data_IF_745722154690
#
_entry.id   IF_745722154690
#
_cell.length_a   1.000
_cell.length_b   1.000
_cell.length_c   1.000
_cell.angle_alpha   90.00
_cell.angle_beta   90.00
_cell.angle_gamma   90.00
#
_symmetry.space_group_name_H-M   'P 1'
#
loop_
_entity.id
_entity.type
_entity.pdbx_description
1 polymer ?
#
# COMPACT_ATOMS: atom_id res chain seq x y z
N UNK A 1 12.38 -21.76 16.26
CA UNK A 1 11.19 -21.06 16.12
C UNK A 1 9.90 -21.40 15.09
N UNK A 2 9.22 -21.18 15.08
CA UNK A 2 7.69 -21.55 14.03
C UNK A 2 6.88 -20.05 13.59
N UNK A 3 6.27 -20.54 12.66
CA UNK A 3 5.77 -19.16 12.11
C UNK A 3 4.36 -20.04 12.71
N UNK A 4 3.25 -19.04 13.13
CA UNK A 4 2.33 -18.70 14.09
C UNK A 4 0.87 -19.60 13.08
N UNK A 5 1.35 -19.70 11.53
CA UNK A 5 0.11 -20.44 10.89
C UNK A 5 0.56 -21.53 10.39
N UNK A 6 1.97 -22.24 10.99
CA UNK A 6 2.05 -23.98 11.19
C UNK A 6 2.86 -23.92 9.52
N UNK A 7 3.19 -22.67 8.96
CA UNK A 7 4.18 -23.25 7.80
C UNK A 7 5.90 -23.21 8.41
N UNK A 8 6.58 -23.88 7.34
CA UNK A 8 7.60 -23.76 7.60
C UNK A 8 8.47 -23.29 7.73
N UNK A 9 9.35 -22.80 9.09
CA UNK A 9 10.10 -21.65 9.28
C UNK A 9 11.44 -21.89 8.02
N UNK A 10 11.34 -20.69 7.21
CA UNK A 10 11.91 -21.02 6.19
C UNK A 10 12.92 -19.01 5.72
N UNK A 11 12.91 -18.65 6.93
CA UNK A 11 13.63 -16.96 7.35
C UNK A 11 14.65 -16.85 8.37
N UNK A 12 15.95 -16.91 7.58
CA UNK A 12 17.14 -16.65 8.21
C UNK A 12 18.11 -15.07 8.34
N UNK A 13 17.39 -13.96 8.05
CA UNK A 13 17.95 -12.80 8.23
C UNK A 13 17.65 -12.60 9.43
N UNK A 14 18.59 -12.66 10.93
CA UNK A 14 18.65 -12.54 12.53
C UNK A 14 20.09 -11.79 12.13
N UNK A 15 19.92 -10.45 13.70
CA UNK A 15 21.37 -10.11 14.20
C UNK A 15 22.13 -11.08 13.97
N UNK A 16 23.66 -10.95 13.72
CA UNK A 16 24.76 -11.74 14.68
C UNK A 16 24.53 -12.03 15.63
N UNK A 17 24.97 -13.21 16.35
CA UNK A 17 24.86 -13.80 17.85
C UNK A 17 23.06 -13.75 18.06
N UNK A 18 21.99 -13.58 17.53
CA UNK A 18 20.48 -13.66 17.56
C UNK A 18 20.31 -14.81 16.64
N UNK A 19 19.26 -15.76 17.54
CA UNK A 19 18.40 -15.86 18.62
C UNK A 19 19.49 -15.99 20.01
N UNK A 20 19.47 -15.38 21.28
CA UNK A 20 20.55 -15.66 22.38
C UNK A 20 19.57 -15.66 22.96
N UNK A 21 20.35 -17.40 23.62
CA UNK A 21 19.48 -17.75 25.28
C UNK A 21 19.28 -17.04 26.12
N UNK A 22 17.79 -16.92 26.64
CA UNK A 22 17.81 -15.93 28.16
C UNK A 22 17.16 -14.21 27.60
N UNK A 23 17.15 -14.27 26.24
CA UNK A 23 16.71 -13.00 25.67
C UNK A 23 15.45 -12.91 25.00
N UNK A 24 14.42 -14.02 25.85
CA UNK A 24 12.86 -14.21 24.92
C UNK A 24 12.86 -15.27 23.97
N UNK A 25 11.65 -15.85 24.28
CA UNK A 25 11.46 -17.17 23.54
C UNK A 25 10.88 -16.96 21.82
N UNK A 26 10.60 -15.87 21.41
CA UNK A 26 9.86 -15.23 20.24
C UNK A 26 10.92 -14.12 19.29
N UNK A 27 10.49 -13.67 18.26
CA UNK A 27 11.17 -13.26 17.23
C UNK A 27 10.39 -11.47 17.02
N UNK A 28 11.42 -10.82 16.90
CA UNK A 28 10.63 -9.54 16.47
C UNK A 28 11.67 -9.04 15.44
N UNK A 29 11.29 -8.26 14.22
CA UNK A 29 11.76 -7.58 13.02
C UNK A 29 12.10 -5.90 13.79
N UNK A 30 13.36 -5.78 13.65
CA UNK A 30 14.13 -4.62 14.02
C UNK A 30 13.43 -3.64 12.47
N UNK A 31 11.84 -2.52 12.46
CA UNK A 31 11.43 -2.04 11.60
C UNK A 31 12.59 -0.65 11.60
N UNK A 32 13.06 -0.11 12.37
CA UNK A 32 14.35 0.86 11.82
C UNK A 32 15.44 0.84 11.11
N UNK A 33 16.18 -0.30 11.56
CA UNK A 33 17.02 -0.39 10.19
C UNK A 33 16.45 -1.15 8.89
N UNK A 34 17.24 -0.33 7.75
CA UNK A 34 16.34 -1.14 6.45
C UNK A 34 16.84 -2.59 6.47
N UNK A 35 17.70 -2.92 6.58
CA UNK A 35 17.82 -4.61 7.02
C UNK A 35 16.76 -5.27 7.44
N UNK A 36 15.92 -4.93 7.71
CA UNK A 36 14.77 -5.78 8.44
C UNK A 36 15.25 -7.17 9.16
N UNK A 37 16.02 -6.94 10.33
CA UNK A 37 16.58 -7.93 11.05
C UNK A 37 16.04 -8.60 11.85
N UNK A 38 16.29 -9.41 12.61
CA UNK A 38 15.72 -10.37 13.79
C UNK A 38 16.25 -10.76 15.37
N UNK A 39 15.24 -10.24 15.86
CA UNK A 39 16.16 -10.40 17.42
C UNK A 39 14.91 -10.96 18.32
N UNK A 40 15.40 -11.58 19.69
CA UNK A 40 14.50 -12.09 20.61
C UNK A 40 13.68 -11.26 21.15
N UNK A 41 12.70 -11.41 21.13
CA UNK A 41 11.58 -10.64 22.18
C UNK A 41 10.62 -11.61 22.99
N UNK A 42 9.82 -10.95 24.31
CA UNK A 42 8.79 -11.94 25.43
C UNK A 42 8.09 -11.94 23.72
N UNK A 43 7.26 -13.24 23.61
CA UNK A 43 5.97 -13.29 22.88
C UNK A 43 5.28 -12.91 23.71
N UNK A 44 4.77 -12.60 24.86
CA UNK A 44 3.55 -11.43 25.40
C UNK A 44 3.75 -10.05 24.89
N UNK A 45 4.74 -9.41 24.55
CA UNK A 45 4.97 -8.31 24.37
C UNK A 45 3.65 -7.95 23.17
N UNK A 46 3.05 -7.02 23.28
CA UNK A 46 2.35 -6.41 22.13
C UNK A 46 2.73 -5.69 20.80
N UNK A 47 3.35 -6.70 19.63
CA UNK A 47 3.82 -6.27 18.73
C UNK A 47 2.98 -6.18 17.77
N UNK A 48 3.15 -5.62 16.78
CA UNK A 48 2.37 -6.19 15.06
C UNK A 48 2.90 -7.21 14.54
N UNK A 49 2.27 -8.03 13.48
CA UNK A 49 2.63 -9.05 13.21
C UNK A 49 2.94 -9.00 11.74
N UNK A 50 4.36 -9.52 11.33
CA UNK A 50 4.83 -9.76 9.96
C UNK A 50 4.01 -11.02 9.42
N UNK A 51 4.34 -10.54 7.89
CA UNK A 51 3.79 -12.11 7.23
C UNK A 51 4.64 -12.21 5.83
N UNK A 52 4.54 -13.27 5.54
CA UNK A 52 5.39 -13.73 4.40
C UNK A 52 4.35 -13.51 3.49
N UNK A 53 4.88 -12.62 2.17
CA UNK A 53 3.97 -12.50 1.14
C UNK A 53 4.80 -14.12 0.12
N UNK A 54 3.52 -14.47 -0.27
CA UNK A 54 3.19 -15.51 -1.83
C UNK A 54 4.79 -15.19 -2.87
N UNK A 55 5.28 -15.67 -2.99
CA UNK A 55 6.22 -15.57 -4.19
C UNK A 55 5.81 -16.47 -5.67
N UNK A 56 5.79 -16.17 -7.14
CA UNK A 56 6.24 -14.31 -7.25
C UNK A 56 5.62 -13.85 -7.15
N UNK A 57 5.56 -12.89 -6.44
CA UNK A 57 4.49 -11.63 -7.09
C UNK A 57 4.71 -10.86 -8.38
N UNK A 58 3.71 -11.13 -9.28
CA UNK A 58 4.22 -11.10 -10.53
C UNK A 58 4.38 -9.48 -10.46
N UNK A 59 5.61 -9.23 -10.85
CA UNK A 59 6.25 -8.53 -11.19
C UNK A 59 5.30 -8.03 -12.16
N UNK A 60 4.71 -6.59 -12.90
CA UNK A 60 4.35 -5.98 -14.00
C UNK A 60 5.91 -6.18 -14.92
N UNK A 61 6.03 -6.41 -15.95
CA UNK A 61 7.00 -5.87 -16.96
C UNK A 61 7.29 -4.72 -17.53
N UNK A 62 8.22 -3.76 -17.34
CA UNK A 62 8.44 -2.63 -17.46
C UNK A 62 8.51 -2.80 -19.06
N UNK A 63 7.00 -2.84 -20.10
CA UNK A 63 6.82 -2.56 -21.22
C UNK A 63 6.37 -1.60 -21.77
N UNK A 64 6.83 -1.32 -22.88
CA UNK A 64 6.44 0.28 -23.95
C UNK A 64 4.79 0.02 -23.54
N UNK A 65 3.92 0.73 -22.86
CA UNK A 65 2.60 1.11 -22.74
C UNK A 65 2.50 1.84 -23.79
N UNK A 66 1.60 1.49 -24.73
CA UNK A 66 1.14 2.73 -26.05
C UNK A 66 -0.10 3.02 -25.06
N UNK A 67 -0.69 4.41 -25.09
CA UNK A 67 -2.12 4.80 -24.90
C UNK A 67 -3.07 4.05 -25.77
N UNK A 68 -4.09 3.43 -24.87
CA UNK A 68 -5.17 2.47 -25.13
C UNK A 68 -5.45 1.02 -25.40
N UNK A 69 -4.24 0.47 -24.62
CA UNK A 69 -4.80 -0.91 -24.39
C UNK A 69 -5.05 -1.37 -23.03
N UNK A 70 -6.24 -2.17 -23.02
CA UNK A 70 -7.44 -2.71 -21.91
C UNK A 70 -6.93 -3.78 -21.54
N UNK A 71 -5.97 -3.93 -20.97
CA UNK A 71 -5.18 -4.51 -19.49
C UNK A 71 -6.62 -5.31 -18.75
N UNK A 72 -6.74 -6.25 -18.45
CA UNK A 72 -7.48 -7.11 -17.83
C UNK A 72 -7.40 -7.10 -16.77
N UNK A 73 -7.17 -6.45 -15.29
CA UNK A 73 -6.29 -6.37 -14.23
C UNK A 73 -6.84 -7.68 -13.28
N UNK A 74 -6.73 -8.90 -13.12
CA UNK A 74 -6.72 -9.34 -12.09
C UNK A 74 -6.00 -8.96 -10.44
N UNK A 75 -6.35 -8.23 -9.90
CA UNK A 75 -5.93 -7.71 -8.42
C UNK A 75 -4.48 -7.77 -8.31
N UNK A 76 -3.38 -6.47 -8.37
CA UNK A 76 -2.31 -6.55 -7.86
C UNK A 76 -1.84 -5.14 -7.70
N UNK A 77 -1.27 -5.01 -6.34
CA UNK A 77 -1.06 -3.59 -5.61
C UNK A 77 0.22 -2.72 -6.86
N UNK A 78 0.05 -2.10 -7.07
CA UNK A 78 0.83 -1.47 -8.25
C UNK A 78 2.41 0.00 -7.53
N UNK A 79 2.93 -0.71 -7.23
CA UNK A 79 4.27 0.64 -7.35
C UNK A 79 4.44 1.08 -8.74
N UNK A 80 3.65 2.30 -8.66
CA UNK A 80 4.05 2.97 -9.87
C UNK A 80 5.40 4.17 -10.16
N UNK A 81 6.54 4.34 -10.51
CA UNK A 81 7.16 5.24 -10.79
C UNK A 81 6.97 5.95 -12.16
N UNK A 82 5.59 7.04 -11.65
CA UNK A 82 5.08 7.89 -13.14
C UNK A 82 5.70 9.14 -13.23
N UNK A 83 6.54 9.41 -14.63
CA UNK A 83 6.28 10.35 -15.12
C UNK A 83 4.63 10.88 -15.53
N UNK A 84 4.09 11.42 -14.91
CA UNK A 84 3.01 12.54 -15.64
C UNK A 84 1.85 11.18 -15.95
N UNK A 85 1.34 10.34 -15.26
CA UNK A 85 0.27 10.02 -15.70
C UNK A 85 -1.06 9.48 -14.46
N UNK A 86 -2.02 10.04 -14.94
CA UNK A 86 -3.24 9.73 -14.21
C UNK A 86 -3.20 8.22 -13.75
N UNK A 87 -4.03 8.43 -12.58
CA UNK A 87 -4.09 6.71 -11.76
C UNK A 87 -5.76 6.99 -11.79
N UNK A 88 -6.50 5.59 -11.83
CA UNK A 88 -7.71 5.34 -11.31
C UNK A 88 -8.14 4.58 -10.57
N UNK A 89 -9.33 3.82 -9.74
CA UNK A 89 -9.55 3.48 -9.13
C UNK A 89 -10.14 2.20 -10.56
N UNK A 90 -9.49 0.90 -10.19
CA UNK A 90 -10.04 -0.65 -11.12
C UNK A 90 -11.71 -0.38 -11.41
N UNK A 91 -11.83 -0.38 -13.18
CA UNK A 91 -13.02 -0.49 -13.62
C UNK A 91 -13.58 1.00 -13.47
N UNK A 92 -13.08 1.61 -13.21
CA UNK A 92 -13.25 3.32 -13.72
C UNK A 92 -13.73 4.10 -14.94
N UNK A 93 -14.85 4.13 -15.29
CA UNK A 93 -15.48 4.97 -14.10
C UNK A 93 -16.58 4.28 -14.02
N UNK A 94 -16.84 2.89 -14.44
CA UNK A 94 -18.10 2.04 -14.54
C UNK A 94 -18.42 1.18 -13.29
N UNK A 95 -17.24 0.83 -12.75
CA UNK A 95 -17.18 -0.01 -11.61
C UNK A 95 -16.04 0.62 -10.86
N UNK A 96 -16.20 0.58 -9.30
CA UNK A 96 -14.98 0.96 -8.20
C UNK A 96 -15.46 0.08 -7.14
N UNK A 97 -16.34 -1.27 -7.21
CA UNK A 97 -16.18 -2.18 -6.49
C UNK A 97 -15.09 -2.95 -5.78
N UNK A 98 -13.61 -2.98 -6.49
CA UNK A 98 -12.65 -3.11 -6.17
C UNK A 98 -11.83 -2.61 -5.39
N UNK A 99 -11.27 -2.99 -4.50
CA UNK A 99 -10.14 -2.27 -3.64
C UNK A 99 -8.47 -2.10 -4.16
N UNK A 100 -7.82 -1.47 -3.83
CA UNK A 100 -6.88 -1.01 -4.90
C UNK A 100 -5.81 -0.29 -3.49
N UNK A 101 -4.05 -0.79 -3.72
CA UNK A 101 -3.27 0.29 -3.23
C UNK A 101 -2.43 0.28 -4.41
N UNK A 102 -2.26 1.81 -4.63
CA UNK A 102 -0.72 2.22 -5.24
C UNK A 102 0.14 2.92 -4.53
N UNK A 103 1.51 2.57 -4.52
CA UNK A 103 2.59 3.35 -3.72
C UNK A 103 3.44 3.97 -4.58
N UNK A 104 3.58 5.07 -4.37
CA UNK A 104 3.93 6.01 -5.35
C UNK A 104 5.46 6.78 -4.59
N UNK A 105 6.53 6.69 -5.24
CA UNK A 105 7.87 7.17 -4.74
C UNK A 105 8.45 7.24 -5.92
N UNK A 106 9.81 8.82 -5.06
CA UNK A 106 10.35 9.25 -5.65
C UNK A 106 11.98 9.14 -5.10
N UNK A 107 13.01 8.97 -5.84
CA UNK A 107 14.03 9.01 -5.47
C UNK A 107 14.69 10.04 -3.98
N UNK A 108 14.64 11.15 -4.40
CA UNK A 108 14.14 12.13 -3.69
C UNK A 108 13.12 13.21 -3.72
N UNK A 109 13.00 14.14 -2.66
CA UNK A 109 11.77 14.44 -2.99
C UNK A 109 10.38 14.39 -2.21
N UNK A 110 9.26 14.77 -2.02
CA UNK A 110 7.97 14.49 -1.76
C UNK A 110 7.15 13.99 -2.90
N UNK A 111 6.52 13.58 -2.69
CA UNK A 111 5.54 13.02 -3.46
C UNK A 111 3.97 14.10 -3.65
N UNK A 112 3.57 13.84 -4.17
CA UNK A 112 2.59 15.44 -4.86
C UNK A 112 1.55 14.29 -5.55
N UNK A 113 0.46 14.21 -5.15
CA UNK A 113 -1.04 13.96 -5.89
C UNK A 113 -2.31 15.01 -5.70
N UNK A 114 -2.65 14.71 -6.93
CA UNK A 114 -3.91 15.80 -7.18
C UNK A 114 -5.22 15.38 -7.86
N UNK A 115 -6.29 15.29 -7.14
CA UNK A 115 -7.19 13.99 -6.90
C UNK A 115 -8.01 15.41 -8.18
N UNK A 116 -8.52 15.07 -9.33
CA UNK A 116 -9.28 15.34 -10.46
C UNK A 116 -10.66 14.80 -10.18
N UNK A 117 -11.07 13.57 -9.84
CA UNK A 117 -12.51 13.18 -9.57
C UNK A 117 -12.89 11.85 -8.69
N UNK A 118 -13.20 12.39 -7.25
CA UNK A 118 -13.82 11.10 -6.74
C UNK A 118 -15.58 11.00 -6.59
N UNK A 119 -16.38 9.66 -6.86
CA UNK A 119 -17.33 9.61 -6.50
C UNK A 119 -17.23 8.14 -5.57
N UNK A 120 -17.78 8.36 -4.18
CA UNK A 120 -17.05 7.33 -3.32
C UNK A 120 -19.14 7.65 -2.62
N UNK A 121 -19.46 5.94 -1.88
CA UNK A 121 -20.21 6.16 -1.26
C UNK A 121 -20.25 6.76 0.37
N UNK A 122 -20.75 7.60 0.65
CA UNK A 122 -20.57 8.89 1.47
C UNK A 122 -20.40 8.39 2.87
N UNK A 123 -21.11 7.21 3.09
CA UNK A 123 -21.29 6.08 4.34
C UNK A 123 -20.45 4.88 4.16
N UNK A 124 -19.77 4.49 3.52
CA UNK A 124 -18.82 3.39 3.45
C UNK A 124 -17.59 3.40 2.38
N UNK A 125 -17.24 4.05 1.59
CA UNK A 125 -16.48 3.84 0.88
C UNK A 125 -15.37 5.18 0.98
N UNK A 126 -14.23 5.06 0.87
CA UNK A 126 -13.21 5.97 0.94
C UNK A 126 -11.95 5.67 0.40
N UNK A 127 -11.35 6.82 0.09
CA UNK A 127 -9.88 7.19 -0.23
C UNK A 127 -8.99 7.74 0.76
N UNK A 128 -8.32 6.52 0.77
CA UNK A 128 -7.17 7.04 1.90
C UNK A 128 -5.72 7.83 1.32
N UNK A 129 -4.91 8.46 1.52
CA UNK A 129 -3.88 8.87 1.28
C UNK A 129 -2.68 8.88 2.47
N UNK A 130 -1.67 8.28 2.33
CA UNK A 130 -0.79 7.85 3.60
C UNK A 130 1.04 7.97 3.20
N UNK A 131 1.32 8.67 4.14
CA UNK A 131 2.59 9.16 3.79
C UNK A 131 4.13 7.97 4.64
N UNK A 132 3.69 7.03 3.53
CA UNK A 132 4.83 6.00 3.95
C UNK A 132 4.27 4.48 2.75
N UNK A 133 5.30 3.41 2.86
CA UNK A 133 4.54 2.38 2.34
C UNK A 133 3.96 1.39 2.85
N UNK A 134 4.12 1.29 4.16
CA UNK A 134 3.49 0.62 5.21
C UNK A 134 3.07 1.06 5.99
N UNK A 135 2.02 0.99 6.94
CA UNK A 135 1.48 1.99 7.80
C UNK A 135 1.89 3.41 7.61
N UNK A 136 1.89 4.18 8.86
CA UNK A 136 2.07 5.43 8.45
C UNK A 136 1.17 6.60 8.64
N UNK A 137 1.53 7.78 8.50
CA UNK A 137 0.69 9.32 9.07
C UNK A 137 -0.12 9.12 7.75
N UNK A 138 -1.50 9.63 8.16
CA UNK A 138 -2.55 9.44 7.68
C UNK A 138 -2.55 11.24 6.71
N UNK A 139 -2.26 10.61 5.88
CA UNK A 139 -2.59 12.72 4.80
C UNK A 139 -3.84 13.22 4.26
N UNK A 140 -4.73 12.18 4.13
CA UNK A 140 -6.02 12.44 3.76
C UNK A 140 -6.76 11.41 3.92
N UNK A 141 -8.24 11.78 4.39
CA UNK A 141 -9.28 10.78 4.70
C UNK A 141 -10.65 11.18 3.58
N UNK A 142 -10.93 10.75 2.50
CA UNK A 142 -12.12 11.00 1.85
C UNK A 142 -12.70 9.97 1.15
N UNK A 143 -14.32 10.84 1.11
CA UNK A 143 -15.38 10.38 1.03
C UNK A 143 -16.42 10.95 0.52
N UNK A 144 -17.76 10.29 -0.49
CA UNK A 144 -18.44 11.17 -0.99
C UNK A 144 -18.01 11.32 -2.55
N UNK A 145 -18.75 12.67 -3.07
CA UNK A 145 -18.61 12.93 -4.27
C UNK A 145 -17.60 14.67 -3.98
N UNK A 146 -16.34 14.21 -4.60
CA UNK A 146 -15.75 15.50 -4.79
C UNK A 146 -16.11 15.85 -6.16
N UNK A 147 -16.36 17.40 -6.45
CA UNK A 147 -16.99 17.85 -7.70
C UNK A 147 -15.75 18.07 -8.86
N UNK A 148 -16.11 17.96 -9.69
CA UNK A 148 -15.06 18.01 -11.07
C UNK A 148 -14.34 19.22 -11.43
N UNK A 149 -15.23 20.49 -10.28
CA UNK A 149 -14.27 21.87 -11.08
C UNK A 149 -13.38 22.44 -10.26
N UNK A 150 -12.87 21.73 -9.12
CA UNK A 150 -11.97 21.90 -7.91
C UNK A 150 -11.05 20.53 -7.67
N UNK A 151 -9.73 20.83 -8.30
CA UNK A 151 -8.81 20.28 -7.97
C UNK A 151 -8.20 20.37 -6.73
N UNK A 152 -7.80 18.70 -5.66
CA UNK A 152 -7.19 18.98 -4.46
C UNK A 152 -5.80 18.62 -4.51
N UNK A 153 -5.02 18.95 -3.67
CA UNK A 153 -3.80 18.05 -4.20
C UNK A 153 -3.02 18.05 -2.62
N UNK A 154 -2.89 17.29 -2.78
CA UNK A 154 -1.80 16.73 -1.06
C UNK A 154 -0.48 16.55 -1.44
N UNK A 155 0.45 16.87 -0.53
CA UNK A 155 1.89 16.92 -0.74
C UNK A 155 2.04 15.65 0.88
N UNK A 156 2.71 14.41 0.23
CA UNK A 156 3.97 13.66 1.17
C UNK A 156 4.76 14.76 1.95
N UNK A 157 5.37 13.94 3.55
CA UNK A 157 6.27 14.75 4.07
C UNK A 157 7.47 14.20 3.75
N UNK A 158 7.55 12.32 3.26
CA UNK A 158 8.31 11.89 3.16
C UNK A 158 8.51 11.53 1.45
N UNK A 159 9.52 10.51 0.70
CA UNK A 159 9.75 10.51 -0.53
C UNK A 159 8.52 9.28 -0.94
N UNK A 160 7.74 8.49 -0.01
CA UNK A 160 6.65 7.88 -0.49
C UNK A 160 4.85 8.45 -0.37
N UNK A 161 4.24 7.89 -0.92
CA UNK A 161 2.65 8.23 -0.96
C UNK A 161 2.45 6.92 -1.13
N UNK A 162 0.66 6.46 -0.04
CA UNK A 162 0.17 5.18 -1.04
C UNK A 162 -1.11 5.91 -0.77
N UNK A 163 -1.65 5.90 -1.96
CA UNK A 163 -3.13 5.69 -2.28
C UNK A 163 -3.65 4.52 -2.34
N UNK A 164 -4.76 4.90 -1.11
CA UNK A 164 -5.80 3.29 -1.14
C UNK A 164 -6.96 3.50 -1.15
N UNK A 165 -7.96 2.68 -2.35
CA UNK A 165 -9.05 2.64 -2.09
C UNK A 165 -9.77 1.22 -1.45
N UNK A 166 -10.68 2.04 -0.85
CA UNK A 166 -11.21 1.20 -0.10
C UNK A 166 -13.06 0.77 -0.34
N UNK A 167 -13.73 0.53 -0.81
CA UNK A 167 -14.72 0.22 -1.05
C UNK A 167 -15.65 -0.67 0.11
N UNK A 168 -16.72 -0.51 0.87
CA UNK A 168 -17.22 -0.85 1.63
C UNK A 168 -18.52 -1.34 1.24
N UNK A 169 -18.85 -2.04 0.51
CA UNK A 169 -20.55 -2.07 0.01
C UNK A 169 -21.32 -0.63 -0.44
N UNK A 170 -22.47 -0.53 -0.98
CA UNK A 170 -22.91 0.13 -1.41
C UNK A 170 -23.55 0.35 -2.76
N UNK A 171 -23.90 1.20 -3.49
CA UNK A 171 -24.18 1.17 -5.16
C UNK A 171 -23.17 1.27 -5.55
N UNK A 172 -22.90 0.55 -6.61
CA UNK A 172 -21.81 1.19 -7.74
C UNK A 172 -21.79 2.49 -7.81
N UNK A 173 -20.52 3.40 -7.87
CA UNK A 173 -19.88 4.70 -7.98
C UNK A 173 -18.28 4.31 -8.96
N UNK A 174 -18.21 5.46 -9.50
CA UNK A 174 -17.12 6.04 -10.64
C UNK A 174 -16.02 5.58 -10.12
N UNK A 175 -15.73 5.81 -8.37
CA UNK A 175 -14.36 5.51 -8.05
C UNK A 175 -13.64 6.75 -8.00
N UNK A 176 -12.32 6.69 -8.12
CA UNK A 176 -11.60 7.88 -8.29
C UNK A 176 -10.51 7.77 -9.24
N UNK A 177 -10.18 9.46 -9.76
CA UNK A 177 -9.29 9.64 -10.50
C UNK A 177 -8.01 10.98 -10.23
N UNK A 178 -6.86 10.42 -9.92
CA UNK A 178 -5.35 11.16 -9.65
C UNK A 178 -4.35 11.59 -10.92
N UNK A 179 -3.73 12.21 -10.39
CA UNK A 179 -2.21 12.45 -10.99
C UNK A 179 -1.06 12.84 -9.90
#
# INVERSE_FOLDING_TARGET
FTWTDGSNWDYDNTYPDYPKNGEGDCLAMDTFSSTGQWMNTDCFSKLPYACVRPDPIPVCTDGPWQPGTNVRISLKICILTFKKHQITSPGYPYDASTACDYVLSVPSGRVQVTIYELQANSNCDYLMLSDQKLGGNLVANLTGQLNTHYRITYTSQSNFMRVSWQPRGGVNVKGFKVS
#
